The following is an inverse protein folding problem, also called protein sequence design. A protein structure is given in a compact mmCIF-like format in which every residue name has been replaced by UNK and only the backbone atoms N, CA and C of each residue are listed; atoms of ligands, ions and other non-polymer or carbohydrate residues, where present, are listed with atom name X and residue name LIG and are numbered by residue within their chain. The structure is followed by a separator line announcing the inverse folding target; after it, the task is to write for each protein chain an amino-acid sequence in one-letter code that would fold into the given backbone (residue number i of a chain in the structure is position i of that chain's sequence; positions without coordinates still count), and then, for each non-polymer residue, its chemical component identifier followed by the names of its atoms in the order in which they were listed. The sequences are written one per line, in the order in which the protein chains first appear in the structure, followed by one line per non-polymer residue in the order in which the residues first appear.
data_IF_500722208393
#
_entry.id   IF_500722208393
#
_cell.length_a   1.000
_cell.length_b   1.000
_cell.length_c   1.000
_cell.angle_alpha   90.00
_cell.angle_beta   90.00
_cell.angle_gamma   90.00
#
_symmetry.space_group_name_H-M   'P 1'
#
loop_
_entity.id
_entity.type
_entity.pdbx_description
1 polymer ?
#
# COMPACT_ATOMS: atom_id res chain seq x y z
N UNK A 1 -55.78 21.85 55.16
CA UNK A 1 -54.79 23.06 55.11
C UNK A 1 -53.60 22.67 55.50
N UNK A 2 -52.49 22.85 53.89
CA UNK A 2 -51.55 22.32 54.05
C UNK A 2 -50.29 22.47 54.73
N UNK A 3 -49.80 22.37 55.88
CA UNK A 3 -49.13 23.18 56.89
C UNK A 3 -48.23 23.90 56.18
N UNK A 4 -47.08 25.20 56.65
CA UNK A 4 -46.09 25.52 56.04
C UNK A 4 -45.01 24.90 56.17
N UNK A 5 -44.81 24.26 54.83
CA UNK A 5 -43.27 23.35 54.76
C UNK A 5 -42.27 24.43 54.92
N UNK A 6 -41.64 23.83 56.41
CA UNK A 6 -40.51 25.10 56.91
C UNK A 6 -39.48 25.15 55.73
N UNK A 7 -38.85 26.75 55.89
CA UNK A 7 -38.23 27.03 55.30
C UNK A 7 -36.73 26.52 55.31
N UNK A 8 -36.02 25.32 55.91
CA UNK A 8 -35.58 24.22 56.15
C UNK A 8 -36.00 23.68 55.43
N UNK A 9 -36.88 23.09 54.83
CA UNK A 9 -37.15 21.84 53.85
C UNK A 9 -37.39 22.14 52.26
N UNK A 10 -37.31 23.85 52.59
CA UNK A 10 -37.41 24.48 50.96
C UNK A 10 -35.56 24.20 50.53
N UNK A 11 -34.94 24.85 51.44
CA UNK A 11 -33.43 24.84 51.45
C UNK A 11 -32.84 23.31 51.31
N UNK A 12 -33.51 22.51 52.24
CA UNK A 12 -32.88 20.88 51.38
C UNK A 12 -33.55 20.72 50.13
N UNK A 13 -34.52 21.16 49.74
CA UNK A 13 -35.05 20.49 48.65
C UNK A 13 -33.95 20.75 47.39
N UNK A 14 -33.87 22.10 47.32
CA UNK A 14 -32.86 23.46 46.67
C UNK A 14 -31.51 22.93 46.97
N UNK A 15 -30.89 22.58 47.76
CA UNK A 15 -29.84 22.23 47.64
C UNK A 15 -29.28 20.53 47.37
N UNK A 16 -30.31 19.48 47.54
CA UNK A 16 -30.55 18.19 47.06
C UNK A 16 -30.53 18.26 45.51
N UNK A 17 -31.21 19.26 44.90
CA UNK A 17 -31.52 19.67 43.45
C UNK A 17 -30.19 19.89 43.33
N UNK A 18 -29.85 21.03 43.48
CA UNK A 18 -28.62 21.53 42.78
C UNK A 18 -27.47 20.15 43.19
N UNK A 19 -27.00 19.63 44.24
CA UNK A 19 -26.39 18.24 44.05
C UNK A 19 -26.84 17.18 42.92
N UNK A 20 -27.63 16.74 42.71
CA UNK A 20 -28.40 15.82 41.44
C UNK A 20 -27.75 16.11 40.84
N UNK A 21 -28.20 17.39 40.18
CA UNK A 21 -27.91 18.10 38.95
C UNK A 21 -26.14 17.99 38.81
N UNK A 22 -25.37 18.17 39.64
CA UNK A 22 -24.14 18.13 39.25
C UNK A 22 -23.03 16.59 39.36
N UNK A 23 -24.15 15.88 40.02
CA UNK A 23 -23.39 14.35 39.83
C UNK A 23 -24.01 14.34 38.27
N UNK A 24 -25.51 14.02 37.74
CA UNK A 24 -25.33 14.34 36.72
C UNK A 24 -24.88 15.03 35.74
N UNK A 25 -24.72 16.01 35.30
CA UNK A 25 -23.77 16.35 34.86
C UNK A 25 -21.84 16.30 34.64
N UNK A 26 -21.74 15.41 36.26
CA UNK A 26 -20.46 14.73 36.03
C UNK A 26 -20.34 13.32 35.54
N UNK A 27 -21.49 12.76 35.38
CA UNK A 27 -21.86 11.24 34.73
C UNK A 27 -21.86 11.14 32.91
N UNK A 28 -22.33 12.38 32.89
CA UNK A 28 -22.87 12.73 31.37
C UNK A 28 -21.03 13.46 30.80
N UNK A 29 -20.57 13.93 32.02
CA UNK A 29 -18.93 14.32 31.01
C UNK A 29 -18.26 13.10 30.89
N UNK A 30 -18.28 11.95 31.60
CA UNK A 30 -17.52 11.18 31.92
C UNK A 30 -17.69 9.91 30.63
N UNK A 31 -19.52 10.12 30.91
CA UNK A 31 -19.65 9.30 29.70
C UNK A 31 -19.36 9.95 28.15
N UNK A 32 -19.26 10.96 27.65
CA UNK A 32 -18.78 11.93 26.87
C UNK A 32 -17.53 11.49 26.75
N UNK A 33 -16.44 11.39 27.55
CA UNK A 33 -14.80 11.42 27.63
C UNK A 33 -14.57 10.16 27.03
N UNK A 34 -15.40 8.53 27.92
CA UNK A 34 -14.89 7.49 27.80
C UNK A 34 -15.70 6.90 26.26
N UNK A 35 -16.41 7.88 25.47
CA UNK A 35 -17.00 7.53 24.57
C UNK A 35 -15.81 8.22 23.11
N UNK A 36 -15.63 9.26 23.84
CA UNK A 36 -14.55 10.28 23.08
C UNK A 36 -13.67 9.53 22.49
N UNK A 37 -12.91 8.91 23.94
CA UNK A 37 -12.20 7.92 23.64
C UNK A 37 -11.38 6.52 22.78
N UNK A 38 -12.99 6.15 23.03
CA UNK A 38 -13.41 4.97 22.16
C UNK A 38 -13.13 5.10 20.61
N UNK A 39 -13.50 6.56 20.07
CA UNK A 39 -13.81 6.70 18.88
C UNK A 39 -12.13 7.78 18.42
N UNK A 40 -11.26 7.29 19.15
CA UNK A 40 -10.18 7.93 19.19
C UNK A 40 -9.34 6.89 18.67
N UNK A 41 -9.49 5.90 19.97
CA UNK A 41 -8.29 4.46 19.80
C UNK A 41 -8.59 3.87 17.89
N UNK A 42 -10.17 3.24 18.07
CA UNK A 42 -10.52 2.82 16.52
C UNK A 42 -10.04 4.13 15.27
N UNK A 43 -9.50 4.82 15.49
CA UNK A 43 -9.53 5.60 14.44
C UNK A 43 -7.80 6.00 14.54
N UNK A 44 -6.52 5.65 15.52
CA UNK A 44 -5.38 5.44 15.67
C UNK A 44 -5.12 3.98 14.98
N UNK A 45 -5.85 3.27 15.85
CA UNK A 45 -5.57 1.64 15.76
C UNK A 45 -5.83 0.97 14.47
N UNK A 46 -6.91 1.74 13.60
CA UNK A 46 -7.24 1.14 12.01
C UNK A 46 -6.60 2.50 11.07
N UNK A 47 -6.54 3.11 11.46
CA UNK A 47 -5.87 4.43 10.19
C UNK A 47 -4.57 4.76 10.56
N UNK A 48 -3.64 4.33 11.51
CA UNK A 48 -2.82 4.41 10.93
C UNK A 48 -1.78 3.35 10.84
N UNK A 49 -2.08 1.98 10.87
CA UNK A 49 -1.36 0.93 10.10
C UNK A 49 -1.76 0.94 8.50
N UNK A 50 -3.03 1.48 8.02
CA UNK A 50 -3.92 1.67 6.91
C UNK A 50 -2.81 2.67 5.99
N UNK A 51 -2.33 3.89 6.95
CA UNK A 51 -1.85 4.93 6.31
C UNK A 51 0.08 4.49 6.03
N UNK A 52 0.56 3.32 6.83
CA UNK A 52 2.01 3.24 6.63
C UNK A 52 1.75 2.09 5.38
N UNK A 53 0.77 1.22 5.34
CA UNK A 53 0.71 0.40 4.19
C UNK A 53 0.55 1.16 2.94
N UNK A 54 -0.24 1.92 2.75
CA UNK A 54 -0.32 3.14 1.84
C UNK A 54 0.93 3.55 1.21
N UNK A 55 1.64 4.19 2.38
CA UNK A 55 3.00 4.33 1.90
C UNK A 55 4.24 3.61 1.31
N UNK A 56 4.10 2.40 2.14
CA UNK A 56 4.41 1.48 1.79
C UNK A 56 4.72 0.86 -0.26
N UNK A 57 3.10 0.85 0.16
CA UNK A 57 2.63 0.63 -1.29
C UNK A 57 3.27 1.39 -2.31
N UNK A 58 3.19 2.77 -2.09
CA UNK A 58 3.84 4.20 -3.03
C UNK A 58 5.15 3.67 -3.24
N UNK A 59 5.96 3.07 -2.15
CA UNK A 59 7.46 3.22 -2.10
C UNK A 59 7.80 1.87 -2.96
N UNK A 60 6.79 0.86 -2.91
CA UNK A 60 7.10 -0.22 -3.49
C UNK A 60 6.51 0.32 -5.09
N UNK A 61 5.86 0.73 -5.83
CA UNK A 61 5.79 0.82 -6.56
C UNK A 61 6.37 2.18 -7.52
N UNK A 62 7.31 2.58 -7.08
CA UNK A 62 8.34 3.69 -7.16
C UNK A 62 9.37 2.93 -7.56
N UNK A 63 10.03 1.78 -7.23
CA UNK A 63 11.15 0.63 -6.93
C UNK A 63 10.43 -0.27 -8.04
N UNK A 64 9.52 -0.54 -8.52
CA UNK A 64 8.67 -0.87 -9.55
C UNK A 64 9.06 -0.60 -10.57
N UNK A 65 9.10 0.40 -10.84
CA UNK A 65 9.13 1.24 -12.24
C UNK A 65 10.44 1.93 -12.30
N UNK A 66 11.30 2.04 -11.09
CA UNK A 66 12.74 2.06 -11.70
C UNK A 66 13.48 0.61 -12.14
N UNK A 67 13.10 -0.41 -11.64
CA UNK A 67 13.16 -1.69 -12.25
C UNK A 67 12.90 -2.04 -13.10
N UNK A 68 11.39 -1.47 -13.83
CA UNK A 68 11.49 -1.82 -15.13
C UNK A 68 12.63 -1.04 -16.34
N UNK A 69 12.50 0.33 -15.84
CA UNK A 69 13.80 0.81 -16.16
C UNK A 69 14.72 0.13 -16.79
N UNK A 70 15.37 -0.34 -15.54
CA UNK A 70 16.68 -1.11 -15.46
C UNK A 70 16.47 -2.36 -16.43
N UNK A 71 15.49 -3.17 -16.49
CA UNK A 71 14.97 -3.74 -17.22
C UNK A 71 15.10 -3.56 -19.21
N UNK A 72 14.84 -2.36 -19.05
CA UNK A 72 14.56 -1.99 -20.46
C UNK A 72 15.83 -1.88 -21.06
N UNK A 73 16.96 -1.67 -19.91
CA UNK A 73 18.53 -0.67 -19.97
C UNK A 73 19.53 -2.35 -19.78
N UNK A 74 18.82 -2.99 -19.50
CA UNK A 74 19.28 -4.27 -19.70
C UNK A 74 20.65 -4.79 -20.83
N UNK A 75 22.21 -5.11 -20.69
CA UNK A 75 22.74 -5.04 -21.61
C UNK A 75 22.84 -7.03 -22.16
N UNK A 76 22.43 -7.41 -21.32
CA UNK A 76 22.37 -9.18 -21.92
C UNK A 76 21.83 -10.27 -20.79
N UNK A 77 21.43 -11.32 -21.18
CA UNK A 77 20.74 -12.17 -21.41
C UNK A 77 20.64 -12.54 -19.39
N UNK A 78 21.98 -12.66 -19.26
CA UNK A 78 22.31 -12.63 -17.67
C UNK A 78 21.71 -11.18 -16.85
N UNK A 79 22.02 -10.35 -17.04
CA UNK A 79 21.27 -8.91 -16.46
C UNK A 79 19.78 -8.91 -16.78
N UNK A 80 19.02 -9.40 -17.75
CA UNK A 80 17.85 -9.19 -17.59
C UNK A 80 16.68 -10.06 -17.21
N UNK A 81 17.96 -11.59 -16.75
CA UNK A 81 16.87 -12.34 -15.90
C UNK A 81 17.56 -11.95 -14.18
N UNK A 82 17.85 -11.62 -14.20
CA UNK A 82 18.28 -10.62 -12.72
C UNK A 82 17.32 -9.90 -12.10
N UNK A 83 17.14 -9.01 -13.22
CA UNK A 83 16.74 -8.09 -12.79
C UNK A 83 14.65 -8.07 -12.91
N UNK A 84 14.30 -8.86 -14.18
CA UNK A 84 13.18 -9.57 -13.86
C UNK A 84 13.03 -10.46 -12.68
N UNK A 85 13.58 -10.70 -11.97
CA UNK A 85 13.45 -12.25 -11.04
C UNK A 85 13.59 -10.89 -9.23
N UNK A 86 14.34 -9.73 -9.86
CA UNK A 86 13.97 -9.24 -8.39
C UNK A 86 12.86 -8.29 -8.66
N UNK A 87 12.38 -7.91 -10.51
CA UNK A 87 10.83 -7.21 -10.28
C UNK A 87 9.04 -8.38 -9.71
N UNK A 88 9.82 -9.51 -10.17
CA UNK A 88 8.62 -10.29 -9.54
C UNK A 88 8.84 -10.89 -8.08
N UNK A 89 9.72 -10.80 -7.27
CA UNK A 89 9.78 -10.38 -5.79
C UNK A 89 9.06 -9.11 -5.17
N UNK A 90 9.68 -8.28 -6.02
CA UNK A 90 8.66 -6.85 -5.18
C UNK A 90 7.36 -7.22 -5.96
N UNK A 91 6.94 -7.84 -6.77
CA UNK A 91 5.43 -7.56 -6.93
C UNK A 91 4.51 -8.64 -6.02
N UNK A 92 5.24 -9.99 -5.84
CA UNK A 92 5.15 -10.45 -4.67
C UNK A 92 4.89 -10.00 -3.25
N UNK A 93 5.98 -9.44 -3.54
CA UNK A 93 6.02 -8.39 -1.85
C UNK A 93 4.72 -7.53 -1.73
N UNK A 94 4.48 -6.73 -2.74
CA UNK A 94 3.01 -5.62 -3.20
C UNK A 94 1.96 -6.15 -3.07
N UNK A 95 1.54 -7.97 -3.69
CA UNK A 95 0.45 -8.54 -3.31
C UNK A 95 0.57 -9.15 -1.61
N UNK A 96 1.69 -9.31 -1.03
CA UNK A 96 1.67 -9.63 0.33
C UNK A 96 1.15 -8.61 1.23
N UNK A 97 1.19 -7.43 0.86
CA UNK A 97 0.95 -6.45 1.48
C UNK A 97 -0.41 -6.04 1.27
N UNK A 98 -1.00 -5.58 0.26
CA UNK A 98 -2.58 -5.94 -0.19
C UNK A 98 -3.53 -7.24 0.58
N UNK A 99 -2.44 -8.61 0.43
CA UNK A 99 -3.47 -9.43 1.44
C UNK A 99 -3.14 -9.03 3.07
N UNK A 100 -2.53 -8.78 3.68
CA UNK A 100 -3.07 -8.59 4.88
C UNK A 100 -4.18 -7.35 5.03
N UNK A 101 -4.00 -6.34 4.03
CA UNK A 101 -5.03 -5.38 3.90
C UNK A 101 -6.45 -5.85 3.88
N UNK A 102 -6.85 -6.30 3.44
CA UNK A 102 -7.86 -6.97 2.46
C UNK A 102 -8.46 -7.38 4.05
N UNK A 103 -7.77 -7.88 5.33
CA UNK A 103 -8.19 -8.16 6.90
C UNK A 103 -8.63 -6.91 7.29
N UNK A 104 -9.03 -5.71 7.28
CA UNK A 104 -8.82 -4.59 7.62
C UNK A 104 -10.21 -4.20 6.72
N UNK A 105 -11.07 -2.96 7.43
CA UNK A 105 -12.09 -2.51 7.58
C UNK A 105 -12.30 -1.93 5.84
N UNK A 106 -10.77 -1.58 5.05
CA UNK A 106 -10.87 -0.79 3.98
C UNK A 106 -10.97 -1.55 2.71
N UNK A 107 -11.51 -2.83 3.30
CA UNK A 107 -11.99 -4.01 1.83
C UNK A 107 -12.14 -3.36 0.58
N UNK A 108 -12.99 -2.20 0.91
CA UNK A 108 -13.64 -1.76 -0.58
C UNK A 108 -12.64 -0.69 -1.58
N UNK A 109 -12.05 -0.21 -0.80
CA UNK A 109 -10.92 0.42 -1.37
C UNK A 109 -9.75 0.24 -2.65
N UNK A 110 -9.71 -1.38 -1.75
CA UNK A 110 -8.38 -1.84 -2.21
C UNK A 110 -9.10 -2.73 -3.62
N UNK A 111 -10.05 -3.35 -3.93
CA UNK A 111 -10.11 -4.07 -4.74
C UNK A 111 -9.68 -3.25 -6.38
N UNK A 112 -9.60 -1.89 -6.79
CA UNK A 112 -9.39 -1.08 -8.01
C UNK A 112 -8.03 -0.84 -7.96
N UNK A 113 -7.26 -1.22 -6.47
CA UNK A 113 -5.41 -1.58 -6.44
C UNK A 113 -5.19 -2.99 -7.17
N UNK A 114 -5.77 -4.05 -6.19
CA UNK A 114 -5.98 -5.13 -6.67
C UNK A 114 -5.48 -5.36 -8.28
N UNK A 115 -6.49 -4.86 -9.04
CA UNK A 115 -6.60 -5.22 -10.49
C UNK A 115 -5.76 -4.88 -10.81
N UNK A 116 -5.49 -3.16 -10.79
CA UNK A 116 -4.04 -2.48 -10.81
C UNK A 116 -2.98 -3.41 -11.08
N UNK A 117 -2.63 -3.68 -9.72
CA UNK A 117 -1.40 -4.98 -9.38
C UNK A 117 -1.21 -6.02 -10.12
N UNK A 118 -2.50 -6.87 -10.54
CA UNK A 118 -2.50 -7.59 -11.46
C UNK A 118 -1.80 -7.12 -12.86
N UNK A 119 -2.97 -6.43 -13.06
CA UNK A 119 -2.30 -5.67 -14.50
C UNK A 119 -0.77 -5.21 -14.79
N UNK A 120 -0.09 -4.67 -14.00
CA UNK A 120 1.40 -4.47 -13.83
C UNK A 120 2.05 -5.30 -13.82
N UNK A 121 1.83 -6.45 -13.08
CA UNK A 121 2.69 -8.15 -13.63
C UNK A 121 2.88 -8.56 -14.10
N UNK A 122 1.24 -9.05 -15.07
CA UNK A 122 1.29 -8.75 -16.78
C UNK A 122 1.69 -7.95 -17.88
N UNK A 123 2.02 -6.82 -17.40
CA UNK A 123 2.55 -5.66 -17.86
C UNK A 123 4.07 -5.93 -18.31
N UNK A 124 4.96 -5.98 -17.05
CA UNK A 124 6.03 -6.79 -16.89
C UNK A 124 6.64 -7.71 -17.10
N UNK A 125 5.81 -8.46 -17.45
CA UNK A 125 6.05 -10.24 -17.92
C UNK A 125 5.87 -9.94 -19.34
N UNK A 126 5.05 -8.83 -19.91
CA UNK A 126 4.79 -9.02 -21.39
C UNK A 126 6.56 -8.15 -21.67
N UNK A 127 7.12 -6.82 -21.12
CA UNK A 127 7.79 -6.06 -21.44
C UNK A 127 9.03 -7.34 -21.37
N UNK A 128 9.70 -8.10 -19.87
CA UNK A 128 10.67 -9.17 -19.75
C UNK A 128 10.29 -9.81 -21.21
N UNK A 129 9.36 -10.62 -22.05
CA UNK A 129 9.39 -11.25 -23.02
C UNK A 129 9.73 -10.46 -24.57
N UNK A 130 9.40 -9.22 -24.43
CA UNK A 130 9.84 -8.21 -25.71
C UNK A 130 11.37 -7.37 -25.45
N UNK A 131 11.98 -7.77 -24.41
CA UNK A 131 13.28 -7.44 -23.90
C UNK A 131 14.15 -8.70 -24.64
N UNK A 132 13.37 -9.82 -24.12
CA UNK A 132 14.40 -11.11 -24.58
C UNK A 132 14.42 -11.00 -26.30
N UNK A 133 13.22 -10.73 -26.50
CA UNK A 133 13.34 -10.95 -28.09
C UNK A 133 14.40 -10.53 -28.74
N UNK A 134 14.14 -8.84 -28.48
CA UNK A 134 15.71 -7.65 -28.99
C UNK A 134 16.75 -8.44 -28.32
N UNK A 135 17.12 -8.89 -27.44
CA UNK A 135 18.59 -9.26 -27.21
C UNK A 135 18.78 -10.37 -27.87
N UNK A 136 17.79 -11.49 -28.14
CA UNK A 136 18.12 -12.65 -29.11
C UNK A 136 18.24 -11.97 -30.13
N UNK A 137 17.73 -11.23 -30.89
CA UNK A 137 17.53 -10.32 -32.39
C UNK A 137 18.99 -9.71 -32.43
N UNK A 138 19.62 -9.11 -31.56
CA UNK A 138 20.86 -8.97 -31.32
C UNK A 138 21.69 -9.31 -31.53
N UNK A 139 21.80 -10.55 -30.62
CA UNK A 139 22.79 -11.41 -30.73
C UNK A 139 22.76 -12.12 -32.36
N UNK A 140 21.70 -12.36 -32.44
CA UNK A 140 21.48 -13.15 -34.14
C UNK A 140 21.95 -12.15 -34.97
N UNK A 141 22.10 -11.32 -34.99
CA UNK A 141 23.05 -10.02 -36.04
C UNK A 141 24.12 -10.16 -35.75
N UNK A 142 24.40 -9.88 -34.34
CA UNK A 142 26.12 -10.02 -33.98
C UNK A 142 26.86 -11.31 -34.88
N UNK A 143 26.02 -12.04 -34.71
CA UNK A 143 26.70 -13.40 -35.00
C UNK A 143 27.16 -13.50 -37.01
N UNK A 144 25.76 -12.68 -37.55
CA UNK A 144 25.96 -12.88 -38.76
C UNK A 144 26.52 -11.83 -39.59
N UNK A 145 27.57 -10.89 -38.90
CA UNK A 145 28.26 -9.99 -39.18
C UNK A 145 29.22 -10.54 -38.96
N UNK A 146 29.70 -11.09 -37.46
CA UNK A 146 30.87 -11.77 -37.62
C UNK A 146 31.51 -12.97 -38.74
N UNK A 147 30.55 -13.66 -38.90
CA UNK A 147 30.47 -14.57 -40.14
C UNK A 147 30.42 -14.03 -41.56
N UNK A 148 30.08 -13.00 -41.32
CA UNK A 148 30.57 -11.94 -42.80
C UNK A 148 31.51 -11.62 -43.13
N UNK A 149 32.14 -11.39 -42.33
CA UNK A 149 33.48 -10.69 -41.62
C UNK A 149 34.54 -11.46 -41.79
N UNK A 150 34.71 -12.91 -41.17
CA UNK A 150 34.99 -13.94 -41.48
C UNK A 150 35.76 -14.84 -42.69
N UNK A 151 34.31 -14.28 -43.81
CA UNK A 151 34.39 -15.03 -44.75
C UNK A 151 34.72 -13.99 -45.88
N UNK A 152 34.57 -12.79 -45.45
CA UNK A 152 35.64 -11.00 -46.35
C UNK A 152 36.56 -11.51 -46.23
N UNK A 153 37.64 -11.77 -45.22
CA UNK A 153 39.05 -11.99 -44.88
C UNK A 153 39.66 -13.28 -45.26
N UNK A 154 38.90 -14.24 -45.61
CA UNK A 154 39.21 -15.50 -46.44
C UNK A 154 39.11 -15.55 -47.25
N UNK A 155 39.08 -14.87 -48.26
CA UNK A 155 39.00 -14.62 -49.99
C UNK A 155 40.19 -14.10 -50.41
N UNK A 156 41.37 -14.86 -51.12
CA UNK A 156 42.72 -14.83 -50.91
C UNK A 156 42.25 -13.70 -52.25
N UNK A 157 42.90 -12.85 -51.99
CA UNK A 157 42.90 -11.89 -53.27
C UNK A 157 43.93 -12.17 -54.01
N UNK A 158 43.26 -12.37 -55.65
CA UNK A 158 44.39 -12.87 -56.78
C UNK A 158 45.22 -11.33 -57.17
#
# INVERSE_FOLDING_TARGET
MPGPVGVRWRLLVAFLGISAFAVLAAAASMWAFLELGRVVERTTEERAPAALALLELSRQAERIAAAASALLAAPNETGRAKVAADIRTQVASLEAILAKLRGTSAAAVFGPIEASVAGLGSNLDALDKLVAERLATAQTKAKLLSRLSTTVVSTPGW
#
